data_IF_849494140705
#
_entry.id   IF_849494140705
#
_cell.length_a   1.000
_cell.length_b   1.000
_cell.length_c   1.000
_cell.angle_alpha   90.00
_cell.angle_beta   90.00
_cell.angle_gamma   90.00
#
_symmetry.space_group_name_H-M   'P 1'
#
loop_
_entity.id
_entity.type
_entity.pdbx_description
1 polymer ?
#
# COMPACT_ATOMS: atom_id res chain seq x y z
N UNK A 1 57.33 14.14 -16.98
CA UNK A 1 56.82 13.33 -15.87
C UNK A 1 55.06 13.56 -15.04
N UNK A 2 54.17 13.71 -16.56
CA UNK A 2 53.11 14.05 -16.19
C UNK A 2 52.13 12.74 -15.27
N UNK A 3 52.37 11.35 -16.09
CA UNK A 3 51.73 10.24 -15.77
C UNK A 3 51.75 10.12 -14.85
N UNK A 4 52.85 10.06 -13.92
CA UNK A 4 53.04 9.52 -12.67
C UNK A 4 52.15 10.19 -11.43
N UNK A 5 51.40 11.23 -11.53
CA UNK A 5 50.00 12.17 -10.94
C UNK A 5 49.32 11.83 -11.44
N UNK A 6 48.81 11.28 -12.60
CA UNK A 6 47.35 10.70 -12.71
C UNK A 6 47.01 9.41 -12.31
N UNK A 7 47.65 8.51 -11.93
CA UNK A 7 47.66 6.99 -11.56
C UNK A 7 46.97 7.14 -9.92
N UNK A 8 48.13 8.17 -8.72
CA UNK A 8 47.51 8.51 -7.81
C UNK A 8 45.66 8.78 -7.74
N UNK A 9 45.80 9.31 -8.49
CA UNK A 9 44.21 10.21 -8.52
C UNK A 9 43.47 9.10 -8.81
N UNK A 10 43.58 8.37 -10.42
CA UNK A 10 42.79 7.53 -10.46
C UNK A 10 42.14 6.63 -9.33
N UNK A 11 43.07 5.97 -8.86
CA UNK A 11 43.30 5.13 -7.61
C UNK A 11 42.39 5.83 -6.54
N UNK A 12 42.87 6.91 -6.19
CA UNK A 12 41.96 7.25 -5.18
C UNK A 12 40.42 7.71 -5.33
N UNK A 13 39.84 8.04 -6.71
CA UNK A 13 38.58 8.03 -7.03
C UNK A 13 37.75 6.23 -7.16
N UNK A 14 38.48 5.18 -7.66
CA UNK A 14 38.57 3.94 -7.46
C UNK A 14 38.08 3.54 -6.17
N UNK A 15 38.67 3.89 -4.79
CA UNK A 15 38.73 3.54 -3.52
C UNK A 15 37.49 4.17 -2.89
N UNK A 16 37.15 5.47 -2.98
CA UNK A 16 35.80 6.25 -2.48
C UNK A 16 34.75 5.40 -2.92
N UNK A 17 34.45 5.06 -4.18
CA UNK A 17 33.53 4.39 -4.94
C UNK A 17 33.14 2.90 -4.50
N UNK A 18 33.99 2.37 -3.73
CA UNK A 18 33.79 1.47 -3.13
C UNK A 18 32.95 1.52 -1.45
N UNK A 19 33.63 2.47 -0.96
CA UNK A 19 32.98 3.15 0.49
C UNK A 19 31.74 3.10 0.68
N UNK A 20 30.69 3.96 -0.14
CA UNK A 20 29.17 3.31 -0.42
C UNK A 20 28.74 1.60 -0.48
N UNK A 21 28.50 1.38 0.96
CA UNK A 21 27.50 0.49 1.11
C UNK A 21 26.32 1.11 0.11
N UNK A 22 25.54 0.20 -0.89
CA UNK A 22 24.97 0.02 -1.75
C UNK A 22 24.11 -0.73 -0.46
N UNK A 23 23.17 -0.09 0.41
CA UNK A 23 21.98 -0.71 1.12
C UNK A 23 21.56 -1.51 0.09
N UNK A 24 21.26 -2.43 0.31
CA UNK A 24 20.01 -3.06 -0.72
C UNK A 24 18.93 -2.10 0.01
N UNK A 25 18.40 -1.63 -1.16
CA UNK A 25 17.43 -1.18 -1.29
C UNK A 25 16.65 -2.07 -1.94
N UNK A 26 16.38 -3.03 -0.90
CA UNK A 26 15.30 -4.27 -1.47
C UNK A 26 14.32 -3.06 -2.36
N UNK A 27 14.75 -3.21 -4.16
CA UNK A 27 13.53 -2.92 -4.53
C UNK A 27 12.21 -3.60 -4.24
N UNK A 28 11.71 -2.79 -3.74
CA UNK A 28 10.22 -3.13 -2.46
C UNK A 28 9.44 -3.68 -4.35
N UNK A 29 9.25 -4.83 -3.62
CA UNK A 29 8.29 -5.78 -5.32
C UNK A 29 6.75 -5.53 -4.38
N UNK A 30 6.28 -4.38 -5.25
CA UNK A 30 4.61 -4.25 -4.70
C UNK A 30 3.78 -5.30 -5.84
N UNK A 31 4.12 -6.73 -5.07
CA UNK A 31 3.42 -8.07 -5.39
C UNK A 31 3.02 -8.87 -4.48
N UNK A 32 1.82 -9.73 -4.52
CA UNK A 32 1.39 -10.74 -3.69
C UNK A 32 0.24 -9.91 -2.82
N UNK A 33 0.40 -11.19 -1.89
CA UNK A 33 -1.03 -10.67 -0.63
C UNK A 33 -0.91 -9.93 0.11
N UNK A 34 -2.17 -9.14 0.80
CA UNK A 34 -1.40 -7.97 1.34
C UNK A 34 -3.17 -8.52 2.88
N UNK A 35 -3.12 -7.86 3.66
CA UNK A 35 -4.22 -7.46 4.43
C UNK A 35 -4.40 -5.49 4.29
N UNK A 36 -5.69 -5.34 4.05
CA UNK A 36 -6.07 -4.08 4.24
C UNK A 36 -5.85 -3.64 6.04
N UNK A 37 -5.37 -4.54 6.73
CA UNK A 37 -5.52 -4.15 8.03
C UNK A 37 -3.93 -3.79 8.88
N UNK A 38 -2.98 -4.27 7.47
CA UNK A 38 -1.63 -3.91 7.60
C UNK A 38 -1.00 -2.72 7.48
N UNK A 39 -0.17 -2.30 8.13
CA UNK A 39 0.46 -1.14 8.34
C UNK A 39 2.27 -1.22 8.82
N UNK A 40 3.02 -0.71 7.83
CA UNK A 40 2.21 -0.26 6.29
C UNK A 40 2.12 -1.29 5.44
N UNK A 41 1.25 -1.02 4.71
CA UNK A 41 0.44 -1.70 3.18
C UNK A 41 1.77 -2.34 2.99
N UNK A 42 1.79 -4.04 2.57
CA UNK A 42 2.82 -4.75 1.96
C UNK A 42 4.23 -4.31 2.00
N UNK A 43 4.47 -3.99 3.43
CA UNK A 43 5.77 -3.48 3.71
C UNK A 43 6.14 -2.39 3.47
N UNK A 44 5.57 -1.69 2.92
CA UNK A 44 5.98 -0.36 1.95
C UNK A 44 5.58 0.90 2.27
N UNK A 45 5.47 1.79 2.22
CA UNK A 45 4.53 3.44 1.94
C UNK A 45 4.78 3.10 0.43
N UNK A 46 5.24 2.58 -0.44
CA UNK A 46 5.10 2.94 -1.88
C UNK A 46 4.22 1.86 -2.61
N UNK A 47 3.63 1.13 -1.85
CA UNK A 47 2.92 0.45 -2.33
C UNK A 47 0.77 0.81 -1.68
N UNK A 48 0.42 0.23 -2.36
CA UNK A 48 -1.28 -0.14 -1.49
C UNK A 48 -1.41 -1.16 -1.95
N UNK A 49 -2.51 -1.83 -0.50
CA UNK A 49 -3.00 -2.86 -0.53
C UNK A 49 -4.35 -2.54 -1.00
N UNK A 50 -4.65 -3.32 -2.33
CA UNK A 50 -6.36 -3.40 -2.71
C UNK A 50 -7.13 -4.25 -2.08
N UNK A 51 -7.93 -4.29 -1.72
CA UNK A 51 -9.03 -5.13 -0.89
C UNK A 51 -9.62 -6.02 -2.24
N UNK A 52 -9.24 -7.16 -2.33
CA UNK A 52 -10.82 -8.24 -3.16
C UNK A 52 -11.29 -8.47 -1.98
N UNK A 53 -11.43 -8.79 -0.94
CA UNK A 53 -12.22 -9.13 0.06
C UNK A 53 -11.84 -8.55 1.46
N UNK A 54 -12.35 -8.95 2.28
CA UNK A 54 -12.62 -7.83 3.55
C UNK A 54 -11.64 -7.82 4.23
N UNK A 55 -11.01 -8.66 4.25
CA UNK A 55 -9.30 -9.10 4.76
C UNK A 55 -7.87 -9.28 4.33
N UNK A 56 -8.38 -9.46 2.91
CA UNK A 56 -7.47 -9.76 1.71
C UNK A 56 -7.48 -8.86 0.68
N UNK A 57 -5.97 -8.61 -0.05
CA UNK A 57 -6.11 -7.66 -0.90
C UNK A 57 -4.71 -7.77 -1.94
N UNK A 58 -4.48 -7.42 -2.56
CA UNK A 58 -2.96 -7.32 -3.61
C UNK A 58 -2.82 -6.27 -3.43
N UNK A 59 -1.53 -6.27 -3.42
CA UNK A 59 0.05 -5.20 -3.38
C UNK A 59 0.05 -4.98 -5.02
N UNK A 60 -0.07 -3.45 -4.84
CA UNK A 60 0.49 -2.82 -6.18
C UNK A 60 1.18 -1.78 -6.12
N UNK A 61 1.94 -1.29 -7.04
CA UNK A 61 2.16 0.12 -7.37
C UNK A 61 0.99 0.97 -7.36
N UNK A 62 1.12 2.00 -6.63
CA UNK A 62 -0.03 3.49 -7.18
C UNK A 62 0.14 3.51 -9.23
N UNK A 63 0.08 3.03 -9.45
CA UNK A 63 0.26 3.16 -10.82
C UNK A 63 -1.11 3.94 -11.50
N UNK A 64 -0.63 5.11 -11.50
CA UNK A 64 -2.08 6.44 -11.25
C UNK A 64 -3.48 6.55 -10.56
N UNK A 65 -3.56 7.51 -10.12
CA UNK A 65 -5.11 7.83 -9.01
C UNK A 65 -5.89 6.93 -9.81
N UNK A 66 -5.99 7.32 -11.00
CA UNK A 66 -7.34 6.74 -12.09
C UNK A 66 -7.60 5.62 -11.95
N UNK A 67 -6.44 4.28 -11.91
CA UNK A 67 -6.63 2.85 -12.01
C UNK A 67 -7.37 2.77 -10.12
N UNK A 68 -6.49 2.91 -9.40
CA UNK A 68 -7.56 2.63 -7.70
C UNK A 68 -8.89 3.33 -8.11
N UNK A 69 -9.02 4.15 -8.54
CA UNK A 69 -10.45 4.87 -8.37
C UNK A 69 -11.53 4.32 -9.17
N UNK A 70 -11.29 3.99 -10.55
CA UNK A 70 -11.74 2.88 -10.99
C UNK A 70 -11.98 1.95 -10.42
N UNK A 71 -11.54 1.06 -10.10
CA UNK A 71 -10.96 -0.57 -8.70
C UNK A 71 -12.49 0.24 -7.81
N UNK A 72 -12.72 1.14 -6.95
CA UNK A 72 -13.04 1.36 -5.92
C UNK A 72 -14.63 1.58 -6.73
N UNK A 73 -14.49 2.42 -7.50
CA UNK A 73 -16.03 2.63 -8.59
C UNK A 73 -16.36 1.08 -9.07
N UNK A 74 -15.95 0.04 -9.49
CA UNK A 74 -16.26 -1.13 -10.58
C UNK A 74 -16.60 -2.44 -8.96
N UNK A 75 -15.76 -2.05 -7.76
CA UNK A 75 -15.85 -3.26 -6.89
C UNK A 75 -16.84 -2.91 -6.12
N UNK A 76 -18.17 -4.03 -5.86
CA UNK A 76 -19.78 -4.20 -5.56
C UNK A 76 -19.84 -3.59 -3.96
N UNK A 77 -18.46 -3.70 -3.33
CA UNK A 77 -18.65 -3.27 -2.10
C UNK A 77 -17.56 -2.77 -1.37
N UNK A 78 -16.89 -2.00 -2.36
CA UNK A 78 -16.11 -0.66 -1.70
C UNK A 78 -16.55 0.42 -1.64
N UNK A 79 -16.28 1.61 -1.09
CA UNK A 79 -16.89 2.61 -0.94
C UNK A 79 -15.90 3.88 -0.60
N UNK A 80 -16.70 4.95 -0.86
CA UNK A 80 -15.72 6.03 -0.77
C UNK A 80 -16.92 6.73 0.26
N UNK A 81 -17.99 6.78 0.04
CA UNK A 81 -19.27 7.47 1.28
C UNK A 81 -20.42 6.43 1.38
N UNK A 82 -20.97 6.81 2.11
CA UNK A 82 -22.77 6.00 2.34
C UNK A 82 -23.30 5.76 0.79
N UNK A 83 -23.52 6.87 0.30
CA UNK A 83 -24.37 7.04 -0.49
C UNK A 83 -23.77 5.79 -1.59
N UNK A 84 -22.51 5.50 -1.68
CA UNK A 84 -22.10 4.71 -2.69
C UNK A 84 -22.52 3.36 -2.67
N UNK A 85 -22.72 2.91 -1.27
CA UNK A 85 -23.13 1.96 -1.21
C UNK A 85 -24.48 1.60 -0.82
N UNK A 86 -25.54 2.52 -0.97
CA UNK A 86 -26.67 2.70 -1.27
C UNK A 86 -26.72 2.73 -2.59
N UNK A 87 -26.17 2.97 -3.56
CA UNK A 87 -26.37 3.32 -5.18
C UNK A 87 -26.44 1.44 -5.45
N UNK A 88 -24.97 0.79 -4.96
CA UNK A 88 -24.68 -0.03 -5.13
C UNK A 88 -25.26 -1.89 -4.60
N UNK A 89 -26.26 -0.74 -3.82
CA UNK A 89 -27.23 -2.05 -2.85
C UNK A 89 -26.60 -2.92 -2.24
N UNK A 90 -25.25 -2.71 -1.70
CA UNK A 90 -24.02 -3.36 -0.85
C UNK A 90 -24.25 -3.18 0.67
N UNK A 91 -25.11 -1.98 1.06
CA UNK A 91 -24.95 -1.60 2.33
C UNK A 91 -25.97 -0.49 2.25
N UNK A 92 -25.58 0.13 3.33
CA UNK A 92 -26.49 1.76 3.52
C UNK A 92 -24.99 2.13 4.36
N UNK A 93 -23.91 1.99 5.09
CA UNK A 93 -22.70 2.22 5.63
C UNK A 93 -21.02 1.93 4.90
N UNK A 94 -20.68 3.16 4.54
CA UNK A 94 -19.50 2.97 4.17
C UNK A 94 -18.04 3.10 5.79
N UNK A 95 -17.58 1.37 5.91
CA UNK A 95 -16.97 1.40 6.93
C UNK A 95 -15.49 1.72 6.36
N UNK A 96 -14.82 2.84 7.48
CA UNK A 96 -12.89 2.95 6.91
C UNK A 96 -12.70 1.45 7.49
N UNK A 97 -11.61 1.74 6.77
CA UNK A 97 -10.48 0.45 7.23
C UNK A 97 -9.50 1.11 8.12
N UNK A 98 -9.17 0.99 9.50
CA UNK A 98 -8.18 1.60 10.32
C UNK A 98 -6.99 1.78 10.08
N UNK A 99 -6.52 1.44 8.86
CA UNK A 99 -5.36 1.77 7.92
C UNK A 99 -5.07 3.15 7.12
N UNK A 100 -4.77 4.29 7.77
CA UNK A 100 -4.93 5.18 7.24
C UNK A 100 -3.84 5.66 5.79
N UNK A 101 -3.11 4.46 5.79
CA UNK A 101 -2.88 4.45 3.99
C UNK A 101 -4.14 4.28 3.00
N UNK A 102 -5.04 3.62 3.13
CA UNK A 102 -6.63 3.13 2.57
C UNK A 102 -7.22 4.47 2.74
N UNK A 103 -8.01 5.28 1.60
CA UNK A 103 -8.67 5.71 1.60
C UNK A 103 -9.68 5.79 1.02
N UNK A 104 -10.64 4.54 1.33
CA UNK A 104 -11.72 4.06 0.78
C UNK A 104 -12.16 2.88 2.27
N UNK A 105 -13.26 2.54 2.07
CA UNK A 105 -13.87 1.68 2.96
C UNK A 105 -14.52 0.49 2.44
N UNK A 106 -15.45 -0.07 2.98
CA UNK A 106 -16.13 -1.35 2.70
C UNK A 106 -18.01 -1.16 3.22
N UNK A 107 -18.48 -1.81 2.48
CA UNK A 107 -20.31 -1.46 2.71
C UNK A 107 -20.44 -2.50 3.55
N UNK A 108 -21.16 -2.38 4.40
CA UNK A 108 -22.51 -2.59 5.39
C UNK A 108 -23.81 -2.25 5.29
N UNK A 109 -24.78 -3.13 6.08
CA UNK A 109 -25.56 -2.37 6.61
C UNK A 109 -25.37 -1.96 7.82
N UNK A 110 -26.21 -0.72 8.42
CA UNK A 110 -25.43 0.12 9.29
C UNK A 110 -25.97 -0.76 10.83
N UNK A 111 -26.67 -1.57 11.12
CA UNK A 111 -27.20 -2.29 11.91
C UNK A 111 -26.61 -4.25 11.63
N UNK A 112 -25.59 -4.52 10.83
CA UNK A 112 -24.92 -5.89 10.85
C UNK A 112 -24.22 -5.80 11.96
N UNK A 113 -24.42 -7.59 12.67
CA UNK A 113 -23.08 -8.04 13.19
C UNK A 113 -21.55 -8.24 12.68
N UNK A 114 -21.41 -7.98 11.35
CA UNK A 114 -20.04 -8.21 10.41
C UNK A 114 -19.85 -6.55 10.50
N UNK A 115 -20.91 -5.63 10.70
CA UNK A 115 -20.02 -3.82 10.67
C UNK A 115 -19.36 -3.96 11.74
N UNK A 116 -20.08 -4.50 13.24
CA UNK A 116 -19.37 -4.58 14.80
C UNK A 116 -18.32 -5.40 14.60
N UNK A 117 -18.46 -6.17 14.09
CA UNK A 117 -16.94 -7.16 14.22
C UNK A 117 -16.07 -6.48 13.48
N UNK A 118 -16.11 -5.75 11.70
CA UNK A 118 -15.53 -4.90 11.13
C UNK A 118 -14.22 -3.72 12.11
N UNK A 119 -15.34 -3.22 12.96
CA UNK A 119 -15.11 -1.92 13.26
C UNK A 119 -14.49 -2.19 14.24
N UNK A 120 -14.24 -3.29 15.32
CA UNK A 120 -13.29 -3.66 16.23
C UNK A 120 -11.84 -4.10 16.17
N UNK A 121 -11.75 -4.76 14.36
CA UNK A 121 -10.76 -5.02 13.94
C UNK A 121 -9.79 -4.19 14.15
N UNK A 122 -8.19 -4.51 15.04
CA UNK A 122 -6.98 -3.57 14.81
C UNK A 122 -6.20 -3.63 13.66
N UNK A 123 -5.99 -2.27 13.56
CA UNK A 123 -4.92 -2.09 12.52
C UNK A 123 -3.72 -2.93 12.83
N UNK A 124 -2.93 -4.13 12.22
CA UNK A 124 -1.87 -4.42 12.32
C UNK A 124 -0.45 -4.01 12.05
N UNK A 125 0.02 -3.76 13.08
CA UNK A 125 1.39 -2.91 12.77
C UNK A 125 2.71 -4.25 12.82
N UNK A 126 2.80 -4.48 11.31
CA UNK A 126 4.03 -5.58 11.27
C UNK A 126 5.47 -4.65 11.75
N UNK A 127 5.97 -5.34 12.85
CA UNK A 127 7.54 -4.96 12.68
C UNK A 127 8.66 -5.15 12.68
#
# INVERSE_FOLDING_TARGET
MAYVRLAPLALYLLATSIMFPMKKIEAVDCSGACSPFEVPPCGSRDCRCIPIGLVVGFCIYPTGLSSVAKMIEEHPNLCQSDDECMKKGSGNFCARYPNNYIDYGWCFDSDSQALKGFLAMPAAITK
#
